data_IF_129191838748
#
_entry.id   IF_129191838748
#
_cell.length_a   1.000
_cell.length_b   1.000
_cell.length_c   1.000
_cell.angle_alpha   90.00
_cell.angle_beta   90.00
_cell.angle_gamma   90.00
#
_symmetry.space_group_name_H-M   'P 1'
#
loop_
_entity.id
_entity.type
_entity.pdbx_description
1 polymer ?
#
# COMPACT_ATOMS: atom_id res chain seq x y z
N UNK A 1 -14.72 12.29 -10.08
CA UNK A 1 -14.89 11.67 -9.43
C UNK A 1 -14.38 11.82 -8.28
N UNK A 2 -14.57 12.15 -7.19
CA UNK A 2 -14.50 12.19 -5.61
C UNK A 2 -14.44 10.62 -5.06
N UNK A 3 -12.95 10.38 -5.01
CA UNK A 3 -12.96 8.97 -4.10
C UNK A 3 -13.04 9.36 -2.68
N UNK A 4 -14.96 8.93 -2.34
CA UNK A 4 -14.53 9.54 -1.08
C UNK A 4 -14.44 8.22 -0.48
N UNK A 5 -13.71 8.32 0.20
CA UNK A 5 -12.68 7.49 1.06
C UNK A 5 -13.69 7.49 2.43
N UNK A 6 -13.79 6.32 2.60
CA UNK A 6 -15.16 5.36 4.22
C UNK A 6 -13.65 5.14 4.98
N UNK A 7 -13.66 6.67 5.77
CA UNK A 7 -12.71 6.11 7.08
C UNK A 7 -12.27 4.74 7.27
N UNK A 8 -11.26 5.01 8.21
CA UNK A 8 -10.52 3.71 8.70
C UNK A 8 -10.44 4.02 10.31
N UNK A 9 -10.63 2.83 11.14
CA UNK A 9 -10.76 2.77 12.31
C UNK A 9 -8.97 2.29 12.66
N UNK A 10 -8.74 3.09 13.84
CA UNK A 10 -7.29 2.60 14.27
C UNK A 10 -7.20 1.34 15.33
N UNK A 11 -6.91 0.38 14.62
CA UNK A 11 -7.06 -0.45 15.29
C UNK A 11 -5.36 -0.87 16.16
N UNK A 12 -4.28 -0.07 15.57
CA UNK A 12 -3.06 -0.10 16.40
C UNK A 12 -3.25 0.23 17.73
N UNK A 13 -3.84 0.87 18.50
CA UNK A 13 -3.58 1.48 20.13
C UNK A 13 -4.10 -0.20 20.84
N UNK A 14 -4.80 -1.28 19.80
CA UNK A 14 -5.05 -2.43 20.65
C UNK A 14 -3.71 -2.85 21.21
N UNK A 15 -2.85 -2.62 20.63
CA UNK A 15 -1.38 -3.41 21.03
C UNK A 15 -0.65 -2.78 22.02
N UNK A 16 -0.76 -3.19 23.44
CA UNK A 16 -0.30 -2.59 24.39
C UNK A 16 -1.22 -1.52 25.53
N UNK A 17 -2.64 -2.07 24.96
CA UNK A 17 -3.74 -1.79 26.28
C UNK A 17 -3.66 -2.08 27.15
N UNK A 18 -3.94 -1.72 28.24
CA UNK A 18 -4.20 -2.09 29.25
C UNK A 18 -5.23 -2.66 29.43
N UNK A 19 -4.99 -3.97 30.48
CA UNK A 19 -5.89 -4.80 30.41
C UNK A 19 -7.57 -4.38 30.87
N UNK A 20 -8.04 -3.57 32.03
CA UNK A 20 -8.96 -3.12 32.10
C UNK A 20 -9.64 -2.05 30.65
N UNK A 21 -8.59 -1.47 30.54
CA UNK A 21 -9.30 -0.45 29.02
C UNK A 21 -9.90 -1.28 28.02
N UNK A 22 -9.05 -2.65 27.64
CA UNK A 22 -9.13 -4.05 26.92
C UNK A 22 -11.02 -4.34 27.25
N UNK A 23 -11.12 -4.69 28.23
CA UNK A 23 -12.77 -4.64 29.16
C UNK A 23 -12.98 -3.96 29.29
N UNK A 24 -12.95 -2.58 29.07
CA UNK A 24 -14.48 -2.05 28.94
C UNK A 24 -14.62 -1.74 27.84
N UNK A 25 -13.44 -1.68 26.69
CA UNK A 25 -13.81 -1.46 25.14
C UNK A 25 -14.68 -2.93 24.82
N UNK A 26 -14.85 -3.81 24.92
CA UNK A 26 -15.01 -5.04 24.75
C UNK A 26 -16.01 -5.20 25.29
N UNK A 27 -16.80 -4.78 26.31
CA UNK A 27 -18.49 -4.04 26.87
C UNK A 27 -18.86 -2.98 26.02
N UNK A 28 -18.13 -1.75 25.87
CA UNK A 28 -18.41 -0.81 24.82
C UNK A 28 -19.04 -1.24 23.62
N UNK A 29 -18.45 -2.06 23.04
CA UNK A 29 -18.61 -2.91 21.72
C UNK A 29 -19.50 -4.22 21.59
N UNK A 30 -19.72 -4.33 22.58
CA UNK A 30 -20.98 -5.31 23.10
C UNK A 30 -22.27 -5.21 23.24
N UNK A 31 -22.57 -3.90 23.95
CA UNK A 31 -23.34 -2.96 23.97
C UNK A 31 -23.86 -2.09 22.67
N UNK A 32 -22.96 -1.67 22.16
CA UNK A 32 -23.09 -0.93 20.85
C UNK A 32 -23.76 -1.97 19.82
N UNK A 33 -23.25 -2.68 19.63
CA UNK A 33 -23.24 -3.69 18.55
C UNK A 33 -24.69 -4.45 18.60
N UNK A 34 -25.74 -4.50 19.77
CA UNK A 34 -26.06 -5.50 20.02
C UNK A 34 -27.80 -4.31 19.95
N UNK A 35 -27.84 -3.10 20.35
CA UNK A 35 -28.55 -1.84 20.77
C UNK A 35 -28.70 -1.69 18.90
N UNK A 36 -27.68 -1.22 18.07
CA UNK A 36 -27.43 -0.20 17.09
C UNK A 36 -27.95 -1.14 15.93
N UNK A 37 -29.46 -0.50 15.08
CA UNK A 37 -30.17 -1.21 13.81
C UNK A 37 -28.98 -1.80 12.78
N UNK A 38 -27.87 -0.92 12.70
CA UNK A 38 -27.30 -1.70 11.08
C UNK A 38 -26.54 -3.00 11.69
N UNK A 39 -26.63 -3.56 12.64
CA UNK A 39 -26.31 -5.15 13.38
C UNK A 39 -27.38 -5.47 13.56
N UNK A 40 -28.74 -5.21 13.16
CA UNK A 40 -29.91 -6.57 13.01
C UNK A 40 -29.58 -7.61 12.42
N UNK A 41 -29.33 -7.47 11.05
CA UNK A 41 -29.03 -8.55 9.96
C UNK A 41 -27.90 -9.62 10.45
N UNK A 42 -28.32 -10.73 10.13
CA UNK A 42 -27.08 -11.64 10.27
C UNK A 42 -25.77 -11.62 10.12
N UNK A 43 -24.82 -12.08 11.14
CA UNK A 43 -23.45 -12.19 10.84
C UNK A 43 -23.23 -12.83 9.94
N UNK A 44 -21.62 -12.60 9.05
CA UNK A 44 -21.21 -13.77 8.59
C UNK A 44 -20.38 -14.75 9.52
N UNK A 45 -21.02 -16.50 9.26
CA UNK A 45 -19.83 -17.05 9.91
C UNK A 45 -18.38 -16.53 10.76
N UNK A 46 -18.29 -16.59 11.49
CA UNK A 46 -16.91 -16.27 12.35
C UNK A 46 -16.49 -14.80 12.48
N UNK A 47 -17.53 -13.89 12.19
CA UNK A 47 -17.75 -12.71 12.63
C UNK A 47 -17.99 -12.60 14.39
N UNK A 48 -17.57 -12.28 14.86
CA UNK A 48 -18.32 -11.58 16.62
C UNK A 48 -18.84 -10.45 16.80
N UNK A 49 -20.29 -10.95 17.41
CA UNK A 49 -21.69 -10.01 17.35
C UNK A 49 -21.76 -10.00 18.67
N UNK A 50 -22.48 -9.18 19.35
CA UNK A 50 -22.32 -8.04 20.02
C UNK A 50 -22.41 -9.12 21.51
N UNK A 51 -23.55 -10.13 21.48
CA UNK A 51 -23.02 -10.74 23.03
C UNK A 51 -21.94 -11.44 23.01
N UNK A 52 -21.17 -12.23 21.95
CA UNK A 52 -19.85 -12.62 22.08
C UNK A 52 -19.37 -11.28 22.62
N UNK A 53 -18.94 -10.20 22.17
CA UNK A 53 -18.45 -9.44 22.93
C UNK A 53 -18.28 -9.40 24.47
N UNK A 54 -19.81 -9.22 24.94
CA UNK A 54 -20.08 -8.78 26.59
C UNK A 54 -20.01 -10.21 27.09
N UNK A 55 -19.38 -11.74 26.67
CA UNK A 55 -18.94 -12.90 26.73
C UNK A 55 -17.75 -12.71 27.02
N UNK A 56 -16.95 -11.86 26.05
CA UNK A 56 -15.48 -12.02 26.08
C UNK A 56 -15.09 -10.95 27.23
N UNK A 57 -15.73 -9.59 27.59
CA UNK A 57 -15.48 -8.53 28.52
C UNK A 57 -15.47 -9.24 29.77
N UNK A 58 -16.71 -10.39 29.84
CA UNK A 58 -16.82 -11.06 31.53
C UNK A 58 -16.10 -12.10 31.53
N UNK A 59 -15.23 -12.93 30.70
CA UNK A 59 -14.30 -14.15 30.70
C UNK A 59 -12.93 -12.98 31.01
N UNK A 60 -12.45 -12.24 30.42
CA UNK A 60 -11.48 -11.51 30.36
C UNK A 60 -11.16 -11.03 31.52
N UNK A 61 -12.49 -10.29 32.21
CA UNK A 61 -12.09 -9.59 34.01
C UNK A 61 -12.43 -10.82 35.13
N UNK A 62 -12.77 -12.04 34.53
CA UNK A 62 -12.36 -12.96 35.73
C UNK A 62 -11.18 -13.54 35.31
N UNK A 63 -10.09 -13.92 34.24
CA UNK A 63 -9.73 -14.67 33.74
C UNK A 63 -7.92 -13.14 34.64
N UNK A 64 -8.29 -12.11 34.52
CA UNK A 64 -7.70 -10.75 35.11
C UNK A 64 -7.47 -11.56 36.80
N UNK A 65 -8.47 -11.20 37.07
CA UNK A 65 -8.74 -11.54 38.93
C UNK A 65 -8.13 -12.90 38.93
N UNK A 66 -7.62 -13.81 38.53
CA UNK A 66 -7.03 -15.22 38.76
C UNK A 66 -5.87 -15.17 38.48
N UNK A 67 -5.29 -14.11 37.47
CA UNK A 67 -3.94 -14.03 37.68
C UNK A 67 -3.67 -12.96 38.50
N UNK A 68 -4.32 -12.40 38.99
CA UNK A 68 -3.33 -11.66 39.98
C UNK A 68 -2.89 -12.51 41.07
N UNK A 69 -3.60 -13.51 41.40
CA UNK A 69 -2.21 -15.01 42.10
C UNK A 69 -0.87 -14.68 41.55
N UNK A 70 0.05 -15.27 42.31
CA UNK A 70 1.52 -15.43 41.75
C UNK A 70 1.73 -16.55 40.86
N UNK A 71 0.84 -17.17 40.31
CA UNK A 71 0.73 -18.37 39.42
C UNK A 71 1.18 -17.86 38.08
N UNK A 72 1.91 -18.31 37.75
CA UNK A 72 2.78 -17.93 36.02
C UNK A 72 2.19 -18.59 35.36
N UNK A 73 1.15 -19.51 35.35
CA UNK A 73 0.27 -20.38 34.75
C UNK A 73 -0.69 -19.34 34.05
N UNK A 74 -1.67 -19.06 35.23
CA UNK A 74 -2.95 -17.83 34.72
C UNK A 74 -2.15 -16.38 34.38
N UNK A 75 -1.02 -16.07 34.43
CA UNK A 75 -0.48 -15.13 34.08
C UNK A 75 -0.44 -15.42 31.94
N UNK A 76 0.47 -16.44 31.79
CA UNK A 76 0.33 -16.92 30.22
C UNK A 76 -0.85 -17.03 29.83
N UNK A 77 -1.80 -17.78 30.63
CA UNK A 77 -3.30 -17.80 30.16
C UNK A 77 -3.95 -16.12 29.75
N UNK A 78 -3.95 -15.42 30.73
CA UNK A 78 -3.79 -13.81 30.48
C UNK A 78 -4.05 -13.61 29.34
N UNK A 79 -2.38 -13.96 28.96
CA UNK A 79 -1.70 -12.86 27.99
C UNK A 79 -2.21 -13.08 26.34
N UNK A 80 -2.30 -14.85 26.04
CA UNK A 80 -3.22 -15.41 24.99
C UNK A 80 -4.58 -15.55 24.84
N UNK A 81 -5.25 -15.07 26.36
CA UNK A 81 -6.99 -14.26 25.88
C UNK A 81 -6.55 -12.61 25.88
N UNK A 82 -5.79 -12.28 26.04
CA UNK A 82 -5.81 -10.96 25.37
C UNK A 82 -5.78 -10.66 23.80
N UNK A 83 -4.80 -11.51 23.46
CA UNK A 83 -4.59 -11.88 22.04
C UNK A 83 -5.67 -12.07 21.13
N UNK A 84 -6.36 -13.37 21.84
CA UNK A 84 -8.08 -13.80 21.49
C UNK A 84 -8.52 -12.28 21.15
N UNK A 85 -8.76 -12.05 22.72
CA UNK A 85 -9.81 -10.55 21.88
C UNK A 85 -9.46 -9.23 21.24
N UNK A 86 -7.92 -9.53 20.88
CA UNK A 86 -7.75 -8.48 19.92
C UNK A 86 -8.05 -8.92 19.01
N UNK A 87 -8.06 -10.16 18.20
CA UNK A 87 -8.26 -10.89 17.24
C UNK A 87 -9.93 -10.59 16.72
N UNK A 88 -10.45 -10.46 17.32
CA UNK A 88 -12.21 -10.30 17.61
C UNK A 88 -12.53 -9.58 17.14
N UNK A 89 -11.71 -8.26 18.31
CA UNK A 89 -12.02 -7.04 18.16
C UNK A 89 -11.81 -6.42 16.29
N UNK A 90 -10.34 -7.17 16.11
CA UNK A 90 -10.01 -7.16 14.43
C UNK A 90 -10.86 -7.47 13.36
N UNK A 91 -11.35 -8.38 13.80
CA UNK A 91 -12.21 -9.68 12.64
C UNK A 91 -13.86 -8.04 13.10
N UNK A 92 -14.22 -7.87 13.27
CA UNK A 92 -15.16 -7.18 13.89
C UNK A 92 -15.33 -6.10 12.95
N UNK A 93 -13.63 -4.92 13.06
CA UNK A 93 -13.88 -3.25 12.56
C UNK A 93 -13.44 -3.71 11.32
N UNK A 94 -13.07 -4.92 10.68
CA UNK A 94 -13.11 -4.98 9.60
C UNK A 94 -13.89 -4.99 8.74
N UNK A 95 -15.20 -6.42 9.38
CA UNK A 95 -16.21 -6.23 8.80
C UNK A 95 -17.06 -5.17 8.84
N UNK A 96 -17.09 -4.18 9.85
CA UNK A 96 -17.60 -2.79 9.83
C UNK A 96 -17.31 -2.39 8.75
N UNK A 97 -15.63 -2.30 8.63
CA UNK A 97 -15.60 -0.93 7.33
C UNK A 97 -16.06 -1.42 6.31
N UNK A 98 -15.95 -2.67 5.95
CA UNK A 98 -16.69 -3.42 4.95
C UNK A 98 -18.25 -2.92 4.76
N UNK A 99 -18.81 -3.30 5.67
CA UNK A 99 -20.19 -2.45 5.75
C UNK A 99 -20.50 -0.90 5.27
N UNK A 100 -19.40 0.02 6.22
CA UNK A 100 -19.91 1.12 6.00
C UNK A 100 -19.09 1.44 4.49
N UNK A 101 -17.94 0.83 4.12
CA UNK A 101 -17.78 1.35 2.59
C UNK A 101 -18.93 0.51 1.42
N UNK A 102 -19.34 -0.34 1.39
CA UNK A 102 -20.78 -1.21 0.41
C UNK A 102 -21.87 -0.17 0.83
N UNK A 103 -22.45 0.14 2.04
CA UNK A 103 -23.69 1.01 2.40
C UNK A 103 -23.60 2.57 2.24
N UNK A 104 -22.51 2.96 1.73
CA UNK A 104 -22.03 4.24 2.42
C UNK A 104 -22.48 5.33 3.38
N UNK A 105 -22.01 4.60 4.06
CA UNK A 105 -22.91 4.95 5.71
C UNK A 105 -21.69 4.88 7.05
N UNK A 106 -21.27 5.65 7.14
CA UNK A 106 -20.00 5.69 8.16
C UNK A 106 -20.13 5.47 10.16
N UNK A 107 -21.62 5.49 9.68
CA UNK A 107 -22.22 5.06 11.53
C UNK A 107 -22.08 3.61 11.76
N UNK A 108 -21.70 2.84 10.75
CA UNK A 108 -20.72 1.70 11.11
C UNK A 108 -19.88 1.60 12.17
N UNK A 109 -19.42 2.98 11.87
CA UNK A 109 -17.36 2.90 12.21
C UNK A 109 -17.63 3.55 13.86
N UNK A 110 -18.82 4.15 14.19
CA UNK A 110 -18.99 4.88 15.23
C UNK A 110 -19.52 4.13 16.50
N UNK A 111 -19.49 5.04 17.71
CA UNK A 111 -19.69 4.31 18.94
C UNK A 111 -18.53 3.11 19.37
N UNK A 112 -18.26 2.28 18.55
CA UNK A 112 -17.14 1.13 18.65
C UNK A 112 -16.38 1.64 19.97
N UNK A 113 -16.38 2.93 20.39
CA UNK A 113 -15.05 3.13 21.43
C UNK A 113 -13.13 3.04 20.87
N UNK A 114 -13.67 3.12 19.31
CA UNK A 114 -11.82 3.20 18.63
C UNK A 114 -11.87 4.51 18.12
N UNK A 115 -10.84 5.30 17.92
CA UNK A 115 -10.38 6.09 17.79
C UNK A 115 -10.57 5.99 15.86
N UNK A 116 -11.28 7.03 15.21
CA UNK A 116 -10.99 7.17 13.70
C UNK A 116 -9.32 7.36 13.53
N UNK A 117 -9.11 6.71 12.24
CA UNK A 117 -7.74 6.89 11.97
C UNK A 117 -7.23 7.83 11.49
N UNK A 118 -6.32 9.03 12.15
CA UNK A 118 -6.32 10.18 11.62
C UNK A 118 -6.17 9.54 10.00
N UNK A 119 -6.48 10.00 8.57
CA UNK A 119 -5.37 10.43 7.68
C UNK A 119 -4.57 11.49 7.77
N UNK A 120 -3.19 11.68 8.05
CA UNK A 120 -2.26 12.01 7.34
C UNK A 120 -2.93 12.75 5.87
N UNK A 121 -2.85 13.83 6.06
CA UNK A 121 -2.95 14.47 4.67
C UNK A 121 -1.50 14.38 4.40
N UNK A 122 -0.98 13.82 3.36
CA UNK A 122 -0.21 13.83 2.67
C UNK A 122 -0.06 14.83 2.10
N UNK A 123 0.47 15.55 2.36
CA UNK A 123 0.98 16.88 2.31
C UNK A 123 1.15 16.95 1.15
N UNK A 124 0.01 17.13 -0.31
CA UNK A 124 0.83 17.19 -1.67
C UNK A 124 1.24 18.73 -1.68
N UNK A 125 2.55 18.50 -1.02
CA UNK A 125 3.63 19.52 -1.26
C UNK A 125 4.99 18.89 -1.25
N UNK A 126 5.47 18.36 -2.30
CA UNK A 126 6.41 18.86 -3.26
C UNK A 126 5.66 18.59 -4.28
N UNK A 127 5.65 19.92 -5.05
CA UNK A 127 5.99 20.37 -6.55
C UNK A 127 7.74 19.99 -6.58
N UNK A 128 8.33 18.90 -6.59
CA UNK A 128 9.32 18.56 -7.41
C UNK A 128 8.66 19.21 -8.91
N UNK A 129 9.62 19.86 -9.28
CA UNK A 129 9.46 19.93 -10.71
C UNK A 129 9.87 18.85 -11.78
N UNK A 130 9.54 18.67 -13.13
CA UNK A 130 9.85 17.85 -13.35
C UNK A 130 11.20 17.34 -13.83
N UNK A 131 11.63 16.29 -13.53
CA UNK A 131 12.88 15.70 -13.70
C UNK A 131 13.87 16.12 -14.75
N UNK A 132 15.31 16.59 -14.43
CA UNK A 132 15.40 17.31 -15.87
C UNK A 132 15.97 16.24 -16.62
N UNK A 133 16.33 16.48 -18.00
CA UNK A 133 16.27 15.04 -18.91
C UNK A 133 18.07 14.58 -18.38
N UNK A 134 17.90 13.52 -18.84
CA UNK A 134 18.12 12.16 -18.48
C UNK A 134 20.10 12.77 -19.21
N UNK A 135 21.76 13.08 -18.84
CA UNK A 135 22.69 13.03 -19.53
C UNK A 135 23.08 12.03 -19.64
N UNK A 136 24.51 11.80 -20.24
CA UNK A 136 25.25 10.98 -20.43
C UNK A 136 24.71 9.60 -20.99
N UNK A 137 23.63 9.61 -22.01
CA UNK A 137 23.08 8.14 -23.06
C UNK A 137 23.85 8.07 -23.43
N UNK A 138 24.52 6.61 -23.27
CA UNK A 138 25.14 6.15 -24.34
C UNK A 138 24.62 4.57 -24.82
N UNK A 139 25.08 4.27 -25.65
CA UNK A 139 24.65 2.92 -25.86
C UNK A 139 25.87 2.17 -26.53
N UNK A 140 25.89 0.32 -26.11
CA UNK A 140 27.14 -0.38 -26.61
C UNK A 140 26.14 -1.67 -27.28
N UNK A 141 27.16 -2.49 -27.76
CA UNK A 141 26.24 -3.62 -28.20
C UNK A 141 26.67 -4.81 -27.19
N UNK A 142 25.55 -5.23 -26.75
CA UNK A 142 25.66 -6.39 -26.11
C UNK A 142 26.30 -8.11 -26.46
N UNK A 143 26.26 -8.84 -25.32
CA UNK A 143 27.19 -9.80 -25.90
C UNK A 143 26.83 -10.54 -26.71
N UNK A 144 25.47 -10.63 -27.31
CA UNK A 144 24.55 -11.16 -28.19
C UNK A 144 24.25 -10.67 -29.71
N UNK A 145 24.52 -11.10 -30.94
CA UNK A 145 24.01 -10.34 -32.23
C UNK A 145 22.44 -9.98 -31.24
N UNK A 146 22.19 -9.06 -31.98
CA UNK A 146 20.87 -8.55 -31.83
C UNK A 146 20.51 -7.70 -30.28
N UNK A 147 21.88 -7.38 -29.70
CA UNK A 147 21.44 -7.00 -28.21
C UNK A 147 22.40 -5.97 -28.00
N UNK A 148 21.70 -4.76 -27.15
CA UNK A 148 22.40 -3.38 -26.77
C UNK A 148 22.38 -3.32 -25.30
N UNK A 149 23.22 -2.52 -24.68
CA UNK A 149 23.33 -2.20 -23.37
C UNK A 149 24.07 -0.72 -23.49
N UNK A 150 22.46 -0.21 -22.40
CA UNK A 150 22.05 1.33 -22.42
C UNK A 150 23.16 1.75 -21.30
N UNK A 151 23.31 2.83 -21.23
CA UNK A 151 23.82 3.88 -20.34
C UNK A 151 23.35 5.00 -19.93
N UNK A 152 23.52 5.61 -18.62
CA UNK A 152 22.76 7.23 -18.53
C UNK A 152 23.06 7.76 -16.96
N UNK A 153 23.69 8.89 -17.24
CA UNK A 153 24.02 9.43 -15.56
C UNK A 153 22.33 9.53 -14.75
N UNK A 154 22.63 9.38 -13.34
CA UNK A 154 21.71 9.24 -12.70
C UNK A 154 21.48 10.57 -12.46
N UNK A 155 19.85 10.98 -12.82
CA UNK A 155 19.24 11.69 -12.29
C UNK A 155 18.51 12.12 -11.11
N UNK A 156 18.65 12.78 -9.99
CA UNK A 156 18.12 13.22 -8.98
C UNK A 156 16.73 13.14 -8.81
N UNK A 157 15.90 12.62 -8.18
CA UNK A 157 14.66 12.50 -7.63
C UNK A 157 13.99 11.42 -8.62
N UNK A 158 14.88 10.57 -9.85
CA UNK A 158 14.29 9.93 -10.88
C UNK A 158 13.85 8.35 -10.47
N UNK A 159 12.85 7.96 -10.34
CA UNK A 159 12.14 6.85 -9.72
C UNK A 159 12.61 5.79 -11.01
N UNK A 160 12.60 5.62 -12.38
CA UNK A 160 12.85 4.77 -13.54
C UNK A 160 12.82 5.97 -14.47
N UNK A 161 13.41 5.04 -15.47
CA UNK A 161 13.58 5.38 -17.05
C UNK A 161 12.76 4.71 -18.06
N UNK A 162 12.37 5.48 -19.07
CA UNK A 162 11.69 4.70 -19.68
C UNK A 162 12.28 5.32 -21.09
N UNK A 163 13.12 4.14 -22.36
CA UNK A 163 13.61 3.95 -23.21
C UNK A 163 12.64 3.58 -24.16
N UNK A 164 12.36 5.01 -25.37
CA UNK A 164 12.12 4.52 -26.68
C UNK A 164 13.11 4.22 -27.77
N UNK A 165 12.44 3.58 -28.87
CA UNK A 165 12.95 3.03 -30.16
C UNK A 165 12.37 3.54 -31.20
N UNK A 166 13.02 4.45 -32.42
CA UNK A 166 12.18 4.66 -33.81
C UNK A 166 12.94 3.77 -34.90
N UNK A 167 12.54 2.93 -35.71
CA UNK A 167 12.88 3.04 -36.67
C UNK A 167 12.89 3.45 -38.26
N UNK A 168 11.87 5.05 -37.96
CA UNK A 168 11.51 5.71 -39.27
C UNK A 168 11.91 6.98 -38.77
N UNK A 169 11.53 8.10 -39.18
CA UNK A 169 12.34 9.25 -38.59
C UNK A 169 12.31 9.82 -37.38
N UNK A 170 13.34 10.26 -36.60
CA UNK A 170 13.81 10.28 -35.20
C UNK A 170 12.66 11.66 -35.07
N UNK A 171 12.67 12.81 -35.92
CA UNK A 171 12.12 14.06 -35.60
C UNK A 171 10.51 13.87 -35.70
N UNK A 172 10.15 13.22 -36.01
CA UNK A 172 8.53 12.33 -36.07
C UNK A 172 7.76 12.04 -34.42
N UNK A 173 7.19 12.41 -33.84
CA UNK A 173 7.28 11.83 -32.23
C UNK A 173 6.34 10.21 -32.75
N UNK A 174 5.15 10.23 -33.70
CA UNK A 174 4.57 9.31 -33.61
C UNK A 174 5.13 8.07 -34.24
N UNK A 175 6.78 7.98 -34.57
CA UNK A 175 7.50 7.13 -34.59
C UNK A 175 7.62 6.41 -33.98
N UNK A 176 8.21 6.66 -32.51
CA UNK A 176 8.82 6.23 -31.87
C UNK A 176 7.89 5.25 -30.89
N UNK A 177 8.67 4.07 -30.18
CA UNK A 177 7.80 2.93 -29.30
C UNK A 177 8.53 3.16 -28.35
N UNK A 178 7.26 2.57 -27.20
CA UNK A 178 7.67 2.05 -26.16
C UNK A 178 8.56 0.85 -25.73
N UNK A 179 9.75 0.54 -25.14
CA UNK A 179 10.65 -0.20 -25.49
C UNK A 179 10.78 -0.96 -24.09
N UNK A 180 10.67 -0.08 -22.84
CA UNK A 180 10.93 -0.32 -21.56
C UNK A 180 11.10 0.48 -20.53
N UNK A 181 10.78 0.05 -19.21
CA UNK A 181 11.05 1.12 -18.13
C UNK A 181 11.72 0.32 -17.09
N UNK A 182 12.84 1.46 -16.84
CA UNK A 182 13.60 0.84 -16.16
C UNK A 182 14.72 1.64 -14.78
N UNK A 183 14.87 0.75 -14.14
CA UNK A 183 15.23 1.86 -12.60
C UNK A 183 16.69 1.26 -12.22
N UNK A 184 17.27 1.04 -13.26
CA UNK A 184 19.13 1.10 -13.13
C UNK A 184 19.21 2.09 -13.95
N UNK A 185 20.43 2.76 -13.91
CA UNK A 185 21.54 3.48 -14.65
C UNK A 185 22.24 3.18 -16.11
N UNK A 186 22.87 2.00 -15.47
CA UNK A 186 23.79 1.00 -16.17
C UNK A 186 23.57 -0.36 -16.83
N UNK A 187 23.91 -0.79 -17.98
CA UNK A 187 23.82 -1.79 -18.37
C UNK A 187 22.42 -2.34 -18.79
N UNK A 188 21.19 -1.06 -18.88
CA UNK A 188 19.90 -1.44 -19.52
C UNK A 188 20.19 -1.77 -20.68
N UNK A 189 19.76 -3.33 -20.82
CA UNK A 189 19.87 -4.13 -21.37
C UNK A 189 18.35 -4.44 -22.55
N UNK A 190 18.85 -4.82 -23.90
CA UNK A 190 17.45 -4.63 -24.76
C UNK A 190 17.98 -5.96 -25.68
N UNK A 191 17.22 -6.83 -25.81
CA UNK A 191 17.67 -8.02 -26.78
C UNK A 191 16.75 -8.38 -27.38
N UNK A 192 16.72 -9.31 -28.88
CA UNK A 192 15.81 -9.09 -30.11
C UNK A 192 15.73 -7.96 -31.20
N UNK A 193 16.41 -7.40 -30.79
CA UNK A 193 16.73 -5.97 -32.46
C UNK A 193 17.01 -7.06 -33.27
N UNK A 194 16.33 -6.71 -34.51
CA UNK A 194 17.52 -7.34 -36.01
C UNK A 194 18.61 -6.41 -36.44
N UNK A 195 19.67 -7.58 -36.80
CA UNK A 195 20.87 -7.25 -37.13
C UNK A 195 21.50 -6.72 -38.70
N UNK A 196 21.69 -5.90 -38.54
CA UNK A 196 22.04 -5.12 -39.86
C UNK A 196 21.00 -3.96 -39.57
N UNK A 197 20.33 -3.58 -38.90
CA UNK A 197 18.91 -1.86 -38.96
C UNK A 197 19.75 -1.17 -38.43
N UNK A 198 19.29 -0.17 -38.38
CA UNK A 198 19.81 0.76 -37.92
C UNK A 198 18.37 1.43 -36.93
N UNK A 199 18.92 2.07 -35.80
CA UNK A 199 17.66 2.26 -34.79
C UNK A 199 18.15 3.41 -34.10
N UNK A 200 17.05 3.79 -33.83
CA UNK A 200 17.29 5.71 -32.59
C UNK A 200 16.64 5.37 -31.53
N UNK A 201 17.19 6.24 -30.48
CA UNK A 201 16.41 5.50 -29.15
C UNK A 201 16.73 6.81 -28.42
N UNK A 202 16.49 7.02 -27.69
CA UNK A 202 15.67 8.08 -26.25
C UNK A 202 15.86 8.15 -25.09
N UNK A 203 15.77 8.21 -24.18
CA UNK A 203 15.28 7.89 -22.62
C UNK A 203 14.98 9.55 -22.37
N UNK A 204 14.17 9.21 -21.10
CA UNK A 204 14.02 9.89 -20.27
C UNK A 204 13.46 9.30 -18.98
N UNK A 205 13.20 10.40 -17.46
CA UNK A 205 12.81 9.94 -16.37
C UNK A 205 11.35 10.12 -16.01
N UNK A 206 10.91 9.58 -14.93
CA UNK A 206 9.92 9.89 -14.50
C UNK A 206 10.14 9.97 -13.00
N UNK A 207 10.15 11.18 -12.64
CA UNK A 207 10.24 11.72 -10.79
C UNK A 207 8.69 11.80 -10.37
N UNK A 208 8.74 12.29 -9.11
CA UNK A 208 7.38 12.92 -8.35
C UNK A 208 6.61 14.00 -9.22
N UNK A 209 7.01 14.26 -9.69
CA UNK A 209 6.86 15.80 -10.65
C UNK A 209 6.19 15.13 -12.04
N UNK A 210 6.45 14.01 -12.25
CA UNK A 210 5.77 13.59 -13.63
C UNK A 210 7.41 13.18 -14.58
N UNK A 211 7.21 13.25 -15.96
CA UNK A 211 7.87 12.80 -16.76
C UNK A 211 9.01 13.95 -17.15
N UNK A 212 10.01 13.74 -17.07
CA UNK A 212 11.01 14.69 -17.89
C UNK A 212 11.47 15.13 -18.84
N UNK A 213 12.31 15.67 -19.37
CA UNK A 213 12.48 15.65 -20.68
C UNK A 213 13.14 15.12 -21.76
N UNK A 214 13.36 14.66 -22.64
CA UNK A 214 14.09 13.35 -23.29
C UNK A 214 15.21 13.87 -23.49
N UNK A 215 16.10 12.63 -22.96
CA UNK A 215 17.43 12.83 -23.93
C UNK A 215 18.04 13.12 -24.67
N UNK A 216 19.33 13.36 -25.57
CA UNK A 216 19.72 13.51 -26.96
C UNK A 216 19.29 12.03 -27.60
N UNK A 217 19.06 11.76 -28.70
CA UNK A 217 19.11 10.66 -29.81
C UNK A 217 19.90 10.37 -29.84
N UNK A 218 20.49 8.89 -29.95
CA UNK A 218 20.98 8.37 -30.33
C UNK A 218 21.03 7.38 -31.13
N UNK A 219 21.51 7.36 -32.09
CA UNK A 219 21.91 6.05 -33.66
C UNK A 219 22.50 5.38 -33.39
N UNK A 220 22.58 4.20 -33.84
CA UNK A 220 23.26 2.84 -34.02
C UNK A 220 22.71 1.46 -34.83
N UNK A 221 23.47 1.09 -35.37
CA UNK A 221 23.68 0.25 -36.28
C UNK A 221 23.52 -1.26 -35.39
N UNK A 222 22.63 -2.08 -35.28
CA UNK A 222 22.46 -3.58 -34.47
C UNK A 222 23.57 -4.72 -35.54
N UNK A 223 24.60 -5.06 -34.73
CA UNK A 223 25.20 -6.16 -35.48
C UNK A 223 25.02 -7.51 -34.72
#
# INVERSE_FOLDING_TARGET
MQDTYFGQVDVTSLKGMPVNDLIVLLATMGSHISQHERYQDPFMDGVPNGPRFTELSQLLQQAQVEAATKDTAKRAYLEQFIQECIVNIRIFVNFAEIRAARHKDQRYLEGLGLKKKEQKKRNARSSFGPTGAPERFSVKHGPVSGSLLFMVARVVAAAHYDLEMCMGDPNNDADWHATGTFVTTRNIRLDGLEPGKVYYFRIRCLGPGGFGPWSNIIKIMVI
#
